data_IF_807774172829
#
_entry.id   IF_807774172829
#
_cell.length_a   1.000
_cell.length_b   1.000
_cell.length_c   1.000
_cell.angle_alpha   90.00
_cell.angle_beta   90.00
_cell.angle_gamma   90.00
#
_symmetry.space_group_name_H-M   'P 1'
#
loop_
_entity.id
_entity.type
_entity.pdbx_description
1 polymer ?
#
# COMPACT_ATOMS: atom_id res chain seq x y z
N UNK A 1 -24.29 -7.07 -24.39
CA UNK A 1 -23.66 -7.41 -23.27
C UNK A 1 -23.47 -8.82 -23.19
N UNK A 2 -21.78 -9.48 -23.84
CA UNK A 2 -20.99 -10.44 -23.93
C UNK A 2 -20.35 -10.63 -22.21
N UNK A 3 -21.18 -11.83 -21.56
CA UNK A 3 -19.96 -12.39 -20.17
C UNK A 3 -19.76 -13.11 -20.97
N UNK A 4 -18.06 -13.22 -21.01
CA UNK A 4 -17.27 -14.62 -20.83
C UNK A 4 -16.57 -14.64 -19.39
N UNK A 5 -16.96 -16.20 -19.33
CA UNK A 5 -16.35 -16.48 -17.96
C UNK A 5 -15.30 -17.44 -18.75
N UNK A 6 -14.13 -17.53 -18.37
CA UNK A 6 -12.78 -18.10 -18.49
C UNK A 6 -12.66 -19.04 -17.19
N UNK A 7 -12.44 -20.57 -17.09
CA UNK A 7 -12.34 -20.82 -15.75
C UNK A 7 -11.12 -22.04 -16.16
N UNK A 8 -9.94 -21.43 -14.88
CA UNK A 8 -8.52 -22.07 -15.13
C UNK A 8 -8.55 -22.92 -13.83
N UNK A 9 -7.72 -24.46 -13.86
CA UNK A 9 -7.20 -24.50 -12.62
C UNK A 9 -6.34 -24.24 -12.25
N UNK A 10 -6.57 -24.21 -10.65
CA UNK A 10 -5.02 -23.58 -10.04
C UNK A 10 -4.30 -24.58 -9.42
N UNK A 11 -3.26 -25.08 -9.22
CA UNK A 11 -2.57 -25.83 -8.08
C UNK A 11 -2.88 -26.39 -6.55
N UNK A 12 -3.49 -27.07 -6.39
CA UNK A 12 -3.83 -27.43 -4.84
C UNK A 12 -5.19 -27.53 -5.35
N UNK A 13 -6.10 -27.59 -6.02
CA UNK A 13 -7.77 -27.99 -6.05
C UNK A 13 -8.54 -27.15 -6.27
N UNK A 14 -8.29 -25.74 -6.77
CA UNK A 14 -8.71 -24.10 -7.02
C UNK A 14 -9.11 -24.32 -8.38
N UNK A 15 -10.05 -23.30 -8.44
CA UNK A 15 -10.78 -23.16 -9.80
C UNK A 15 -10.55 -21.40 -9.76
N UNK A 16 -9.67 -20.83 -10.79
CA UNK A 16 -10.04 -19.44 -10.65
C UNK A 16 -11.22 -18.98 -12.23
N UNK A 17 -12.11 -18.76 -11.45
CA UNK A 17 -13.09 -18.11 -12.40
C UNK A 17 -12.64 -16.54 -12.50
N UNK A 18 -12.87 -16.06 -14.19
CA UNK A 18 -12.02 -14.93 -14.72
C UNK A 18 -13.52 -13.56 -15.20
N UNK A 19 -14.47 -12.81 -15.13
CA UNK A 19 -15.53 -12.25 -15.08
C UNK A 19 -15.23 -11.60 -16.15
N UNK A 20 -15.17 -11.11 -17.33
CA UNK A 20 -14.96 -9.89 -18.40
C UNK A 20 -16.26 -9.18 -18.49
N UNK A 21 -16.48 -7.88 -17.78
CA UNK A 21 -17.17 -6.80 -18.07
C UNK A 21 -17.03 -6.21 -19.32
N UNK A 22 -17.56 -6.37 -20.38
CA UNK A 22 -17.91 -5.34 -21.77
C UNK A 22 -18.76 -4.95 -21.40
N UNK A 23 -18.31 -3.28 -20.96
CA UNK A 23 -19.40 -1.82 -20.91
C UNK A 23 -19.72 -1.36 -21.91
N UNK A 24 -21.03 -1.56 -22.56
CA UNK A 24 -21.46 -0.95 -23.61
C UNK A 24 -20.63 0.45 -24.26
N UNK A 25 -20.74 0.84 -25.24
CA UNK A 25 -19.58 1.82 -26.33
C UNK A 25 -19.96 3.16 -25.54
N UNK A 26 -19.11 3.93 -25.09
CA UNK A 26 -18.94 5.78 -24.88
C UNK A 26 -18.15 5.92 -25.60
N UNK A 27 -18.03 7.07 -26.23
CA UNK A 27 -17.06 7.45 -27.16
C UNK A 27 -15.27 7.63 -26.69
N UNK A 28 -15.22 7.69 -24.90
CA UNK A 28 -14.26 8.17 -24.34
C UNK A 28 -13.96 7.13 -23.24
N UNK A 29 -13.19 6.39 -23.28
CA UNK A 29 -12.10 5.61 -22.31
C UNK A 29 -12.68 3.84 -22.57
N UNK A 30 -12.46 3.14 -22.90
CA UNK A 30 -12.23 1.35 -22.25
C UNK A 30 -12.21 1.48 -20.88
N UNK A 31 -12.66 1.01 -20.15
CA UNK A 31 -12.11 0.47 -18.73
C UNK A 31 -12.92 -0.77 -18.66
N UNK A 32 -11.89 -1.91 -18.93
CA UNK A 32 -12.05 -3.12 -18.46
C UNK A 32 -11.91 -3.35 -17.36
N UNK A 33 -12.98 -4.00 -16.53
CA UNK A 33 -12.70 -4.41 -14.73
C UNK A 33 -12.02 -5.97 -14.55
N UNK A 34 -11.20 -6.23 -14.65
CA UNK A 34 -10.79 -7.64 -14.12
C UNK A 34 -11.35 -8.12 -13.04
N UNK A 35 -12.05 -9.05 -12.58
CA UNK A 35 -12.51 -9.70 -11.43
C UNK A 35 -12.13 -10.85 -11.28
N UNK A 36 -10.60 -11.29 -10.33
CA UNK A 36 -10.30 -12.81 -10.39
C UNK A 36 -11.49 -13.43 -9.26
N UNK A 37 -12.09 -14.64 -8.80
CA UNK A 37 -11.90 -15.04 -8.18
C UNK A 37 -11.66 -16.36 -7.83
N UNK A 38 -10.87 -16.79 -6.79
CA UNK A 38 -10.33 -17.94 -6.61
C UNK A 38 -11.47 -18.59 -5.49
N UNK A 39 -11.92 -20.04 -6.37
CA UNK A 39 -13.05 -21.12 -5.50
C UNK A 39 -12.11 -21.88 -5.08
N UNK A 40 -12.02 -22.29 -4.12
CA UNK A 40 -11.20 -23.62 -3.38
C UNK A 40 -12.24 -24.89 -3.21
N UNK A 41 -12.12 -25.86 -4.21
CA UNK A 41 -13.05 -26.99 -4.08
C UNK A 41 -12.40 -28.28 -2.84
N UNK A 42 -13.14 -27.96 -1.18
CA UNK A 42 -12.86 -29.19 -1.21
C UNK A 42 -12.51 -29.08 0.28
N UNK A 43 -11.33 -28.15 0.91
CA UNK A 43 -11.39 -28.25 2.49
C UNK A 43 -12.01 -27.44 3.40
N UNK A 44 -12.90 -26.74 3.43
CA UNK A 44 -13.64 -25.92 4.37
C UNK A 44 -14.56 -26.44 5.49
N UNK A 45 -14.33 -27.69 6.01
CA UNK A 45 -14.70 -28.45 6.90
C UNK A 45 -13.85 -28.46 8.14
N UNK A 46 -12.69 -29.02 7.54
CA UNK A 46 -11.80 -29.52 8.57
C UNK A 46 -10.73 -28.48 9.22
N UNK A 47 -10.46 -27.26 8.15
CA UNK A 47 -10.12 -26.48 8.69
C UNK A 47 -10.77 -25.82 9.94
N UNK A 48 -11.70 -24.91 9.69
CA UNK A 48 -12.45 -24.35 10.70
C UNK A 48 -13.04 -25.02 12.24
N UNK A 49 -12.38 -26.08 12.30
CA UNK A 49 -12.90 -27.19 13.58
C UNK A 49 -11.43 -26.78 14.44
N UNK A 50 -9.78 -26.65 13.72
CA UNK A 50 -9.02 -26.10 14.59
C UNK A 50 -8.67 -25.01 15.08
N UNK A 51 -9.64 -23.76 14.38
CA UNK A 51 -9.62 -22.91 14.75
C UNK A 51 -10.20 -22.87 16.31
N UNK A 52 -11.50 -23.33 16.19
CA UNK A 52 -12.81 -22.95 17.88
C UNK A 52 -12.18 -23.39 18.82
N UNK A 53 -11.09 -24.16 19.09
CA UNK A 53 -10.66 -24.39 20.30
C UNK A 53 -9.15 -23.73 21.20
N UNK A 54 -9.23 -22.50 20.37
CA UNK A 54 -8.48 -22.03 20.34
C UNK A 54 -8.78 -20.19 20.38
N UNK A 55 -10.65 -19.94 19.96
CA UNK A 55 -11.16 -19.29 19.66
C UNK A 55 -11.41 -17.89 20.38
N UNK A 56 -11.51 -18.45 21.86
CA UNK A 56 -11.53 -17.02 22.89
C UNK A 56 -10.27 -16.62 23.10
N UNK A 57 -9.30 -17.39 22.52
CA UNK A 57 -7.50 -17.34 22.85
C UNK A 57 -7.25 -15.91 21.78
N UNK A 58 -8.05 -16.28 20.81
CA UNK A 58 -7.62 -15.56 19.57
C UNK A 58 -8.47 -14.35 19.96
N UNK A 59 -9.41 -14.08 19.72
CA UNK A 59 -10.67 -13.19 20.17
C UNK A 59 -9.68 -12.02 21.27
N UNK A 60 -9.24 -12.68 22.36
CA UNK A 60 -8.38 -11.88 23.43
C UNK A 60 -7.14 -11.23 23.10
N UNK A 61 -6.38 -12.23 21.88
CA UNK A 61 -5.24 -12.02 21.36
C UNK A 61 -5.72 -10.09 20.91
N UNK A 62 -6.66 -10.33 19.81
CA UNK A 62 -6.79 -9.33 19.02
C UNK A 62 -7.52 -8.28 19.90
N UNK A 63 -8.13 -8.25 20.72
CA UNK A 63 -8.26 -7.12 21.76
C UNK A 63 -7.21 -6.73 22.69
N UNK A 64 -6.18 -7.57 22.89
CA UNK A 64 -4.94 -6.84 23.06
C UNK A 64 -4.01 -6.28 22.22
N UNK A 65 -4.53 -6.42 21.04
CA UNK A 65 -3.86 -5.86 19.74
C UNK A 65 -2.87 -6.30 19.12
N UNK A 66 -2.56 -7.81 19.40
CA UNK A 66 -1.62 -8.31 18.81
C UNK A 66 -2.07 -8.78 16.95
N UNK A 67 -0.79 -8.50 16.05
CA UNK A 67 -1.49 -8.99 14.72
C UNK A 67 -1.55 -10.53 14.24
N UNK A 68 -1.69 -10.95 13.59
CA UNK A 68 -2.34 -12.16 12.80
C UNK A 68 -1.04 -12.75 12.76
N UNK A 69 0.42 -12.38 12.32
CA UNK A 69 1.51 -12.57 12.60
C UNK A 69 1.72 -13.00 13.99
N UNK A 70 1.75 -12.57 15.11
CA UNK A 70 1.97 -12.82 16.16
C UNK A 70 1.57 -13.71 16.89
N UNK A 71 -0.16 -13.47 16.36
CA UNK A 71 -1.01 -14.84 16.84
C UNK A 71 -0.87 -16.17 15.91
N UNK A 72 -0.60 -15.84 14.88
CA UNK A 72 -0.24 -17.40 14.04
C UNK A 72 1.07 -17.70 14.68
N UNK A 73 2.45 -16.90 15.82
CA UNK A 73 3.38 -17.58 15.79
C UNK A 73 2.78 -17.68 17.56
N UNK A 74 2.16 -17.54 18.56
CA UNK A 74 1.66 -17.61 19.69
C UNK A 74 0.86 -19.25 19.49
N UNK A 75 -0.06 -19.54 18.55
CA UNK A 75 -0.77 -20.81 18.32
C UNK A 75 0.26 -22.21 17.81
N UNK A 76 1.34 -21.62 16.92
CA UNK A 76 2.25 -22.16 16.65
C UNK A 76 2.96 -22.96 18.25
N UNK A 77 3.50 -22.32 19.26
CA UNK A 77 3.66 -22.13 20.52
C UNK A 77 3.10 -23.15 21.60
N UNK A 78 1.64 -23.24 21.20
CA UNK A 78 1.09 -23.51 21.77
C UNK A 78 0.51 -25.31 21.37
N UNK A 79 1.44 -25.52 20.10
CA UNK A 79 0.96 -26.71 19.18
C UNK A 79 0.25 -26.91 18.41
N UNK A 80 -0.35 -25.94 18.13
CA UNK A 80 -1.23 -25.78 16.45
C UNK A 80 -0.88 -26.19 15.43
N UNK A 81 -0.78 -26.95 14.54
CA UNK A 81 0.00 -28.02 13.93
C UNK A 81 -0.71 -27.33 12.16
N UNK A 82 -2.55 -26.99 12.48
CA UNK A 82 -2.89 -26.92 11.46
C UNK A 82 -3.67 -25.42 11.16
N UNK A 83 -4.17 -24.91 10.21
CA UNK A 83 -5.07 -23.90 10.64
C UNK A 83 -4.43 -22.46 11.32
N UNK A 84 -3.45 -22.53 11.78
CA UNK A 84 -2.60 -21.23 12.18
C UNK A 84 -2.15 -19.93 11.29
N UNK A 85 -2.43 -20.25 9.95
CA UNK A 85 -1.87 -19.47 8.84
C UNK A 85 -2.44 -17.98 8.72
N UNK A 86 -1.83 -16.90 8.98
CA UNK A 86 -2.68 -15.64 8.92
C UNK A 86 -3.99 -15.41 7.84
N UNK A 87 -4.00 -15.79 7.09
CA UNK A 87 -5.11 -15.94 5.79
C UNK A 87 -6.14 -16.84 6.70
N UNK A 88 -6.11 -17.93 7.74
CA UNK A 88 -7.23 -18.51 8.37
C UNK A 88 -7.79 -17.49 9.54
N UNK A 89 -6.40 -17.24 10.19
CA UNK A 89 -7.19 -15.82 11.37
C UNK A 89 -7.79 -14.82 10.59
N UNK A 90 -6.98 -14.37 9.82
CA UNK A 90 -8.32 -13.21 9.21
C UNK A 90 -9.50 -13.67 9.20
N UNK A 91 -9.11 -14.51 8.33
CA UNK A 91 -10.97 -14.83 7.95
C UNK A 91 -12.03 -15.25 9.33
N UNK A 92 -11.20 -16.21 10.33
CA UNK A 92 -12.09 -15.77 11.42
C UNK A 92 -12.36 -15.39 11.88
N UNK A 93 -11.68 -14.12 12.02
CA UNK A 93 -11.71 -12.46 12.35
C UNK A 93 -12.39 -11.74 11.87
N UNK A 94 -12.56 -12.02 10.28
CA UNK A 94 -13.93 -11.68 9.64
C UNK A 94 -15.30 -12.04 9.45
N UNK A 95 -15.06 -13.23 9.88
CA UNK A 95 -16.44 -14.63 9.95
C UNK A 95 -16.92 -13.78 11.08
N UNK A 96 -16.25 -12.97 12.01
CA UNK A 96 -16.62 -12.79 13.63
C UNK A 96 -17.08 -11.51 13.91
N UNK A 97 -16.36 -10.28 12.68
CA UNK A 97 -16.73 -9.05 12.56
C UNK A 97 -16.11 -8.66 13.45
N UNK A 98 -14.75 -9.18 14.45
CA UNK A 98 -13.72 -8.01 15.14
C UNK A 98 -13.15 -7.59 14.31
N UNK A 99 -13.04 -5.96 14.13
CA UNK A 99 -12.26 -5.11 13.90
C UNK A 99 -10.82 -5.23 14.76
N UNK A 100 -10.05 -5.45 13.49
CA UNK A 100 -8.75 -4.81 14.90
C UNK A 100 -8.66 -3.76 16.12
N UNK A 101 -8.00 -3.63 16.76
CA UNK A 101 -7.60 -2.72 17.40
C UNK A 101 -7.18 -1.36 16.52
N UNK A 102 -7.97 -0.24 16.10
CA UNK A 102 -7.89 0.95 15.61
C UNK A 102 -7.50 1.96 16.27
N UNK A 103 -6.63 2.92 15.63
CA UNK A 103 -6.70 3.74 16.82
C UNK A 103 -7.54 4.80 15.87
N UNK A 104 -8.51 5.71 17.36
CA UNK A 104 -9.75 6.40 16.71
C UNK A 104 -9.03 7.40 16.06
N UNK A 105 -10.84 8.13 15.45
CA UNK A 105 -10.52 9.30 14.22
C UNK A 105 -9.36 10.33 14.73
N UNK A 106 -10.16 10.88 16.17
CA UNK A 106 -9.69 11.92 17.12
C UNK A 106 -8.14 11.77 17.19
N UNK A 107 -7.85 10.26 18.27
CA UNK A 107 -6.43 10.10 18.25
C UNK A 107 -5.09 10.15 16.79
N UNK A 108 -6.07 9.76 16.20
CA UNK A 108 -5.08 9.51 14.58
C UNK A 108 -4.94 11.58 13.88
N UNK A 109 -5.77 12.09 13.93
CA UNK A 109 -5.89 13.44 13.76
C UNK A 109 -4.95 14.45 14.61
N UNK A 110 -5.13 13.21 15.66
CA UNK A 110 -3.61 14.08 16.85
C UNK A 110 -2.06 13.84 16.45
N UNK A 111 -2.23 12.70 16.51
CA UNK A 111 -0.51 12.14 15.81
C UNK A 111 -0.60 12.99 14.39
N UNK A 112 -1.25 12.50 13.68
CA UNK A 112 -0.76 13.39 12.16
C UNK A 112 -0.71 14.57 12.31
N UNK A 113 -1.46 15.38 12.82
CA UNK A 113 -1.46 17.36 13.88
C UNK A 113 0.07 17.55 13.90
N UNK A 114 0.61 16.47 15.22
CA UNK A 114 1.83 16.62 15.49
C UNK A 114 2.89 16.42 14.65
N UNK A 115 2.85 14.85 13.73
CA UNK A 115 4.01 14.86 12.82
C UNK A 115 4.23 15.86 11.48
N UNK A 116 3.35 16.50 11.24
CA UNK A 116 3.04 17.65 10.54
C UNK A 116 3.43 18.90 11.08
N UNK A 117 3.80 19.13 12.41
CA UNK A 117 4.18 20.18 13.12
C UNK A 117 5.65 19.39 13.34
N UNK A 118 6.15 18.75 13.44
CA UNK A 118 7.21 17.76 13.23
C UNK A 118 8.18 17.72 11.66
N UNK A 119 7.39 17.22 10.90
CA UNK A 119 7.95 17.09 9.77
C UNK A 119 7.69 18.12 8.41
N UNK A 120 6.67 18.70 9.09
CA UNK A 120 6.61 19.88 8.18
C UNK A 120 5.05 18.51 6.86
N UNK A 121 4.50 19.48 6.17
CA UNK A 121 3.38 19.11 5.20
C UNK A 121 3.91 18.37 4.10
N UNK A 122 5.24 18.27 3.60
CA UNK A 122 5.99 17.10 2.95
C UNK A 122 5.42 15.98 3.06
N UNK A 123 5.26 15.18 3.68
CA UNK A 123 5.24 13.89 3.73
C UNK A 123 3.61 13.69 3.63
N UNK A 124 3.66 12.82 2.17
CA UNK A 124 2.46 12.28 1.69
C UNK A 124 1.84 11.23 2.37
N UNK A 125 0.66 10.52 1.87
CA UNK A 125 0.61 9.56 2.13
C UNK A 125 1.07 8.05 2.95
N UNK A 126 1.63 7.39 2.27
CA UNK A 126 2.60 6.31 2.69
C UNK A 126 3.87 6.59 3.38
N UNK A 127 4.57 7.89 3.24
CA UNK A 127 5.46 8.40 4.39
C UNK A 127 4.58 8.46 5.52
N UNK A 128 3.66 9.43 5.28
CA UNK A 128 3.07 9.81 7.20
C UNK A 128 2.95 8.34 8.01
N UNK A 129 2.04 7.55 7.12
CA UNK A 129 1.97 6.53 7.22
C UNK A 129 2.87 5.83 8.37
N UNK A 130 4.40 5.54 7.63
CA UNK A 130 5.66 5.31 8.00
C UNK A 130 6.23 5.55 9.08
N UNK A 131 6.23 6.91 8.97
CA UNK A 131 5.96 7.98 10.27
C UNK A 131 5.18 7.70 11.45
N UNK A 132 4.34 7.61 11.06
CA UNK A 132 3.66 7.08 12.71
C UNK A 132 3.75 5.68 13.18
N UNK A 133 4.19 4.91 12.33
CA UNK A 133 4.71 3.52 12.64
C UNK A 133 5.59 3.36 13.18
N UNK A 134 6.40 3.83 13.06
CA UNK A 134 7.64 4.35 13.56
C UNK A 134 7.66 4.88 14.80
N UNK A 135 6.83 5.83 15.05
CA UNK A 135 6.32 6.63 16.33
C UNK A 135 5.21 5.46 16.99
N UNK A 136 5.31 4.45 17.06
CA UNK A 136 4.33 3.57 17.67
C UNK A 136 2.62 3.42 16.89
N UNK A 137 2.64 4.48 16.44
CA UNK A 137 1.05 4.29 15.92
C UNK A 137 0.97 3.77 14.52
N UNK A 138 0.03 3.12 15.02
CA UNK A 138 -0.73 2.03 13.75
C UNK A 138 -1.51 2.47 13.00
N UNK A 139 -1.32 2.92 11.93
CA UNK A 139 -2.65 3.88 10.99
C UNK A 139 -2.81 3.01 9.88
N UNK A 140 -4.43 3.51 9.30
CA UNK A 140 -4.32 2.94 7.78
C UNK A 140 -3.93 4.48 6.70
N UNK A 141 -3.71 3.79 5.51
CA UNK A 141 -3.32 4.80 5.14
C UNK A 141 -3.93 5.58 4.48
N UNK A 142 -5.15 4.96 4.00
CA UNK A 142 -6.34 5.75 3.92
C UNK A 142 -6.94 7.01 4.72
N UNK A 143 -7.20 6.45 5.79
CA UNK A 143 -7.48 8.03 7.17
C UNK A 143 -6.56 8.61 7.32
N UNK A 144 -5.15 8.57 7.13
CA UNK A 144 -3.97 9.03 6.78
C UNK A 144 -3.62 10.12 5.93
N UNK A 145 -4.29 9.50 4.74
CA UNK A 145 -4.54 10.55 3.66
C UNK A 145 -5.86 11.25 3.55
N UNK A 146 -6.69 10.99 4.79
CA UNK A 146 -8.14 12.03 3.91
C UNK A 146 -7.68 12.96 5.25
N UNK A 147 -7.03 12.83 6.41
CA UNK A 147 -6.59 13.82 7.76
C UNK A 147 -5.77 14.78 7.04
N UNK A 148 -4.53 14.38 6.30
CA UNK A 148 -3.52 15.02 5.54
C UNK A 148 -4.15 15.73 4.51
N UNK A 149 -5.03 15.77 3.74
CA UNK A 149 -6.02 16.26 2.96
C UNK A 149 -6.70 17.54 3.81
N UNK A 150 -7.55 16.95 4.48
CA UNK A 150 -7.90 17.89 5.61
C UNK A 150 -7.08 19.39 6.17
N UNK A 151 -5.82 19.03 6.67
CA UNK A 151 -4.94 19.57 7.37
C UNK A 151 -4.25 20.65 6.51
N UNK A 152 -3.89 20.45 5.23
CA UNK A 152 -3.22 21.07 4.38
C UNK A 152 -3.55 21.02 3.03
N UNK A 153 -4.93 21.73 2.59
CA UNK A 153 -5.77 21.79 1.74
C UNK A 153 -4.77 22.20 0.25
N UNK A 154 -3.99 23.30 0.65
CA UNK A 154 -3.53 23.99 -0.55
C UNK A 154 -2.01 23.54 -0.90
N UNK A 155 -1.45 22.50 -0.30
CA UNK A 155 -0.20 21.68 -0.56
C UNK A 155 -0.72 20.47 -1.63
N UNK A 156 -2.83 20.10 -0.60
CA UNK A 156 -3.09 18.79 -1.62
C UNK A 156 -3.23 19.55 -2.99
N UNK A 157 -3.93 20.44 -3.04
CA UNK A 157 -3.94 21.32 -4.75
C UNK A 157 -3.26 21.30 -5.07
N UNK A 158 -1.83 21.91 -4.80
CA UNK A 158 -0.99 22.54 -5.39
C UNK A 158 -0.28 20.98 -6.03
N UNK A 159 -0.08 20.09 -5.63
CA UNK A 159 0.34 18.91 -5.95
C UNK A 159 -0.61 18.46 -6.68
N UNK A 160 -1.65 18.08 -6.28
CA UNK A 160 -2.66 17.87 -7.93
C UNK A 160 -2.78 18.71 -8.95
N UNK A 161 -1.94 20.07 -8.78
CA UNK A 161 -1.96 21.08 -10.49
C UNK A 161 -1.06 20.57 -10.39
N UNK A 162 0.49 20.05 -9.84
CA UNK A 162 2.03 20.07 -10.27
C UNK A 162 1.96 18.29 -11.04
N UNK A 163 0.87 17.37 -11.19
CA UNK A 163 1.09 16.50 -11.82
C UNK A 163 0.04 16.58 -13.34
N UNK A 164 -0.24 17.83 -13.47
CA UNK A 164 -0.48 18.28 -15.07
C UNK A 164 0.62 19.04 -15.48
N UNK A 165 1.65 19.35 -14.75
CA UNK A 165 3.20 19.98 -15.74
C UNK A 165 3.75 18.61 -16.09
N UNK A 166 2.62 18.20 -17.23
CA UNK A 166 3.90 17.24 -17.93
C UNK A 166 4.79 17.94 -18.94
N UNK A 167 5.80 17.74 -18.26
CA UNK A 167 7.20 18.31 -19.07
C UNK A 167 6.44 18.66 -20.98
N UNK A 168 6.98 19.76 -21.41
CA UNK A 168 6.34 20.16 -22.99
C UNK A 168 6.79 19.00 -23.85
N UNK A 169 7.80 18.72 -23.58
CA UNK A 169 8.64 17.58 -24.49
C UNK A 169 8.40 16.48 -24.18
N UNK A 170 7.84 14.97 -24.38
CA UNK A 170 7.70 14.00 -23.98
C UNK A 170 9.05 13.15 -24.07
N UNK A 171 9.30 12.39 -22.95
CA UNK A 171 10.49 11.35 -23.27
C UNK A 171 10.11 10.09 -24.01
N UNK A 172 10.62 9.99 -24.48
CA UNK A 172 10.72 8.74 -25.98
C UNK A 172 11.45 7.64 -24.95
N UNK A 173 10.70 6.73 -24.82
CA UNK A 173 11.48 5.54 -24.21
C UNK A 173 11.42 4.17 -25.09
N UNK A 174 12.64 3.59 -25.70
CA UNK A 174 12.50 2.49 -26.32
C UNK A 174 11.99 2.09 -26.23
N UNK A 175 11.84 1.34 -25.04
CA UNK A 175 10.86 0.43 -24.41
C UNK A 175 9.68 0.62 -23.40
N UNK A 176 8.93 -0.28 -22.70
CA UNK A 176 8.12 0.07 -21.53
C UNK A 176 8.91 -0.50 -20.72
N UNK A 177 9.47 0.26 -19.42
CA UNK A 177 9.68 0.22 -18.99
C UNK A 177 11.22 0.99 -18.50
N UNK A 178 11.99 1.39 -20.37
CA UNK A 178 13.19 1.98 -20.37
C UNK A 178 13.09 3.72 -20.32
N UNK A 179 12.63 3.62 -18.59
CA UNK A 179 12.34 5.05 -18.30
C UNK A 179 13.35 5.36 -17.29
N UNK A 180 14.27 6.38 -17.39
CA UNK A 180 14.76 6.88 -16.27
C UNK A 180 13.96 8.04 -14.88
N UNK A 181 13.48 6.87 -13.61
CA UNK A 181 12.51 7.63 -13.00
C UNK A 181 13.59 8.61 -12.06
N UNK A 182 13.44 9.83 -11.87
CA UNK A 182 14.10 10.56 -11.22
C UNK A 182 12.92 11.10 -9.92
N UNK A 183 13.72 10.80 -8.86
CA UNK A 183 12.71 11.76 -7.66
C UNK A 183 13.91 12.18 -7.22
N UNK A 184 12.81 13.26 -7.03
CA UNK A 184 13.30 14.73 -6.14
C UNK A 184 12.56 14.58 -4.72
N UNK A 185 13.52 14.32 -3.55
CA UNK A 185 13.15 14.12 -2.62
C UNK A 185 12.67 15.45 -1.77
N UNK A 186 11.39 15.72 -1.69
CA UNK A 186 11.09 17.45 -1.92
C UNK A 186 11.46 17.37 0.07
N UNK A 187 10.49 15.95 0.45
CA UNK A 187 10.45 15.25 1.48
C UNK A 187 12.09 15.78 2.61
N UNK A 188 13.27 15.91 1.72
CA UNK A 188 14.45 15.90 2.66
C UNK A 188 14.34 17.56 3.01
N UNK A 189 13.60 18.66 2.20
CA UNK A 189 13.61 20.11 2.03
C UNK A 189 13.37 20.76 3.69
N UNK A 190 12.65 20.08 4.49
CA UNK A 190 12.74 20.07 5.92
C UNK A 190 14.17 20.41 6.46
N UNK A 191 14.96 19.89 6.05
CA UNK A 191 16.27 19.01 6.34
C UNK A 191 17.63 19.94 6.19
N UNK A 192 17.07 20.94 5.05
CA UNK A 192 17.73 21.53 4.15
C UNK A 192 18.77 20.87 3.11
N UNK A 193 18.30 19.02 2.81
CA UNK A 193 18.97 18.93 1.89
C UNK A 193 17.96 18.40 0.56
N UNK A 194 18.78 18.53 -0.35
CA UNK A 194 17.96 18.36 -1.66
C UNK A 194 18.93 16.96 -2.43
N UNK A 195 17.73 15.79 -1.87
CA UNK A 195 18.09 14.60 -2.96
C UNK A 195 17.54 14.40 -4.03
N UNK A 196 18.79 13.85 -5.04
CA UNK A 196 18.14 13.53 -6.54
C UNK A 196 18.83 12.19 -6.73
N UNK A 197 17.78 11.17 -6.78
CA UNK A 197 17.89 9.97 -7.32
C UNK A 197 17.78 9.57 -8.70
N UNK A 198 18.11 8.94 -9.42
CA UNK A 198 17.78 8.24 -11.08
C UNK A 198 17.61 7.24 -10.27
N UNK A 199 16.63 6.28 -10.98
CA UNK A 199 16.41 4.91 -10.94
C UNK A 199 15.75 4.32 -12.40
N UNK A 200 17.01 3.11 -13.15
CA UNK A 200 16.64 2.76 -14.32
C UNK A 200 15.23 1.98 -13.76
N UNK A 201 14.17 2.66 -14.46
CA UNK A 201 12.92 1.59 -14.84
C UNK A 201 12.62 0.25 -15.03
N UNK A 202 13.44 -0.29 -15.62
CA UNK A 202 13.57 -1.63 -16.48
C UNK A 202 14.63 -3.12 -15.60
N UNK A 203 15.83 -2.46 -15.02
CA UNK A 203 16.32 -2.74 -13.61
C UNK A 203 16.09 -2.35 -12.43
N UNK A 204 15.27 -1.59 -11.98
CA UNK A 204 14.60 -0.71 -10.69
C UNK A 204 16.00 -0.56 -9.46
N UNK A 205 17.47 -0.46 -10.54
CA UNK A 205 18.32 -0.18 -10.05
C UNK A 205 18.11 1.38 -9.64
N UNK A 206 19.50 1.83 -8.82
CA UNK A 206 19.91 3.02 -8.63
C UNK A 206 20.96 3.39 -9.84
N UNK A 207 20.81 3.93 -10.59
CA UNK A 207 21.76 4.82 -12.00
C UNK A 207 22.43 5.94 -11.51
N UNK A 208 22.01 6.52 -10.57
CA UNK A 208 22.80 7.92 -10.29
C UNK A 208 22.37 8.39 -9.00
N UNK A 209 23.29 9.26 -8.29
CA UNK A 209 22.19 9.95 -6.98
C UNK A 209 23.36 11.31 -6.96
N UNK A 210 22.55 12.33 -6.19
CA UNK A 210 23.30 13.64 -6.01
C UNK A 210 22.54 14.02 -4.48
N UNK A 211 23.22 14.63 -3.33
CA UNK A 211 23.10 15.36 -2.22
C UNK A 211 23.52 16.59 -2.79
N UNK A 212 22.78 17.48 -2.84
CA UNK A 212 23.35 19.13 -2.36
C UNK A 212 22.28 19.71 -1.17
N UNK A 213 22.85 21.01 -0.50
CA UNK A 213 22.03 21.52 0.21
C UNK A 213 21.04 21.99 -0.29
N UNK A 214 21.26 23.46 -1.82
CA UNK A 214 20.68 23.70 -2.41
C UNK A 214 20.34 23.20 -3.48
N UNK A 215 19.28 23.44 -4.11
CA UNK A 215 19.22 22.58 -5.32
C UNK A 215 19.99 23.30 -6.27
N UNK A 216 20.89 22.17 -7.05
CA UNK A 216 22.03 22.83 -8.11
C UNK A 216 21.58 22.12 -9.23
N UNK A 217 21.10 22.82 -10.49
CA UNK A 217 20.72 22.02 -11.74
C UNK A 217 21.52 21.10 -12.51
N UNK A 218 23.50 22.20 -12.65
CA UNK A 218 24.18 21.99 -12.93
C UNK A 218 24.30 20.99 -12.35
N UNK A 219 24.94 20.86 -10.97
CA UNK A 219 25.57 19.15 -10.34
C UNK A 219 25.00 18.39 -10.79
N UNK A 220 23.49 18.67 -10.73
CA UNK A 220 22.46 17.23 -10.90
C UNK A 220 22.22 16.48 -12.78
N UNK A 221 22.74 17.44 -13.28
CA UNK A 221 23.26 17.16 -14.57
C UNK A 221 24.48 16.54 -14.27
N UNK A 222 25.43 17.08 -13.72
CA UNK A 222 26.85 16.48 -14.15
C UNK A 222 26.62 14.76 -13.14
N UNK A 223 26.25 14.82 -12.52
CA UNK A 223 26.34 14.03 -11.62
C UNK A 223 25.21 12.62 -11.80
N UNK A 224 24.56 13.09 -12.18
CA UNK A 224 22.99 11.65 -12.50
C UNK A 224 22.68 11.51 -14.08
N UNK A 225 22.89 12.44 -14.62
CA UNK A 225 22.69 12.77 -16.12
C UNK A 225 23.43 12.31 -17.58
N UNK A 226 24.83 11.46 -17.01
CA UNK A 226 25.69 10.95 -17.05
C UNK A 226 25.53 10.76 -18.59
#
# INVERSE_FOLDING_TARGET
MVLMQNSYPVGGGGLAIWQFWQMPEGPDHFAAFISCKIFYSGRHLSVDNSLTAYEDLIMSMYENGHTDTEISYHLSELGMQRGNSELNLRKCRSKRGVKRKSISDEELKLAVSRAVIETGPYYGRKMMTGYLAAQGVQAAEVGVGQISTQMHEPYHRARCQGCWNLNPVPYNAEYVGHKLHMDQNEKLCMFGVTHVIAIDGFSKIIVGHSTTPIKNNLTIYEEVYR
#
